data_IF_850856779564
#
_entry.id   IF_850856779564
#
_cell.length_a   1.000
_cell.length_b   1.000
_cell.length_c   1.000
_cell.angle_alpha   90.00
_cell.angle_beta   90.00
_cell.angle_gamma   90.00
#
_symmetry.space_group_name_H-M   'P 1'
#
loop_
_entity.id
_entity.type
_entity.pdbx_description
1 polymer ?
#
# COMPACT_ATOMS: atom_id res chain seq x y z
N UNK A 1 -35.08 -2.48 -40.59
CA UNK A 1 -34.35 -3.72 -40.96
C UNK A 1 -33.08 -4.05 -41.10
N UNK A 2 -32.26 -4.74 -40.30
CA UNK A 2 -31.12 -5.06 -39.92
C UNK A 2 -29.75 -4.42 -40.24
N UNK A 3 -29.23 -3.64 -39.63
CA UNK A 3 -27.69 -3.25 -39.29
C UNK A 3 -27.17 -4.64 -38.78
N UNK A 4 -26.01 -4.41 -39.37
CA UNK A 4 -24.83 -5.88 -39.36
C UNK A 4 -23.45 -5.60 -40.69
N UNK A 5 -22.01 -5.39 -40.82
CA UNK A 5 -21.38 -6.36 -39.97
C UNK A 5 -19.86 -6.19 -40.68
N UNK A 6 -19.77 -5.04 -40.27
CA UNK A 6 -18.45 -4.32 -40.81
C UNK A 6 -17.80 -4.24 -39.46
N UNK A 7 -17.71 -5.22 -38.63
CA UNK A 7 -16.47 -5.10 -37.43
C UNK A 7 -16.15 -6.86 -37.58
N UNK A 8 -16.52 -7.49 -38.15
CA UNK A 8 -15.99 -8.90 -38.27
C UNK A 8 -15.63 -9.31 -39.06
N UNK A 9 -15.22 -8.33 -40.86
CA UNK A 9 -14.44 -8.31 -41.46
C UNK A 9 -12.85 -8.19 -41.08
N UNK A 10 -12.43 -6.87 -39.98
CA UNK A 10 -11.80 -6.65 -39.34
C UNK A 10 -10.95 -7.65 -38.68
N UNK A 11 -11.65 -7.87 -38.06
CA UNK A 11 -11.13 -8.89 -36.95
C UNK A 11 -10.64 -10.62 -37.75
N UNK A 12 -11.39 -10.86 -38.37
CA UNK A 12 -10.35 -12.16 -39.09
C UNK A 12 -8.98 -11.71 -39.99
N UNK A 13 -8.82 -10.47 -40.78
CA UNK A 13 -7.73 -10.52 -41.49
C UNK A 13 -6.47 -10.20 -40.12
N UNK A 14 -7.00 -9.70 -39.22
CA UNK A 14 -5.32 -8.95 -38.30
C UNK A 14 -5.27 -10.57 -37.62
N UNK A 15 -6.83 -11.72 -37.24
CA UNK A 15 -6.04 -13.25 -36.72
C UNK A 15 -5.73 -13.91 -37.40
N UNK A 16 -5.37 -13.88 -38.87
CA UNK A 16 -4.80 -14.63 -40.09
C UNK A 16 -3.30 -14.49 -39.89
N UNK A 17 -2.95 -13.40 -40.38
CA UNK A 17 -1.94 -12.66 -40.43
C UNK A 17 -1.11 -12.63 -39.63
N UNK A 18 -1.24 -12.36 -38.26
CA UNK A 18 -0.57 -12.84 -37.07
C UNK A 18 0.20 -14.43 -36.85
N UNK A 19 -0.39 -15.28 -37.28
CA UNK A 19 -0.15 -16.95 -37.43
C UNK A 19 1.00 -17.10 -38.72
N UNK A 20 1.02 -16.14 -39.22
CA UNK A 20 2.38 -16.28 -40.44
C UNK A 20 3.66 -15.68 -39.66
N UNK A 21 4.01 -15.16 -39.13
CA UNK A 21 5.11 -14.37 -38.75
C UNK A 21 6.34 -13.95 -39.27
N UNK A 22 5.55 -13.03 -40.20
CA UNK A 22 6.45 -11.89 -41.05
C UNK A 22 6.87 -10.85 -40.65
N UNK A 23 7.06 -10.37 -40.30
CA UNK A 23 7.43 -9.17 -39.40
C UNK A 23 7.57 -7.80 -40.82
N UNK A 24 7.77 -8.41 -42.20
CA UNK A 24 7.90 -7.53 -43.22
C UNK A 24 6.64 -7.02 -43.84
N UNK A 25 5.37 -7.35 -43.01
CA UNK A 25 3.77 -7.15 -43.88
C UNK A 25 3.24 -5.81 -43.03
N UNK A 26 3.89 -5.49 -41.81
CA UNK A 26 3.23 -4.23 -41.18
C UNK A 26 3.90 -3.09 -41.14
N UNK A 27 4.79 -2.98 -41.55
CA UNK A 27 5.14 -1.51 -41.93
C UNK A 27 4.66 -1.18 -43.50
N UNK A 28 4.19 -2.07 -44.39
CA UNK A 28 3.60 -2.04 -45.50
C UNK A 28 1.86 -1.20 -45.43
N UNK A 29 1.61 -1.52 -44.67
CA UNK A 29 0.05 -1.63 -44.24
C UNK A 29 0.07 -0.46 -43.40
N UNK A 30 0.80 0.26 -42.17
CA UNK A 30 1.24 1.61 -41.73
C UNK A 30 1.61 2.68 -42.66
N UNK A 31 2.08 2.48 -43.91
CA UNK A 31 2.53 3.57 -44.58
C UNK A 31 1.52 3.70 -46.10
N UNK A 32 0.63 2.70 -45.65
CA UNK A 32 -0.44 2.88 -47.07
C UNK A 32 -2.32 3.38 -46.43
N UNK A 33 -2.39 3.61 -45.19
CA UNK A 33 -3.58 4.65 -44.75
C UNK A 33 -3.73 5.57 -43.89
N UNK A 34 -2.19 6.22 -43.74
CA UNK A 34 -2.30 7.42 -43.37
C UNK A 34 -1.43 8.45 -44.40
N UNK A 35 -3.02 9.39 -44.50
CA UNK A 35 -2.80 10.68 -45.48
C UNK A 35 -1.74 11.84 -44.34
N UNK A 36 -0.69 11.80 -44.14
CA UNK A 36 -0.18 13.16 -43.68
C UNK A 36 0.36 13.88 -44.38
N UNK A 37 0.22 15.19 -43.95
CA UNK A 37 0.49 15.91 -45.33
C UNK A 37 2.28 16.20 -45.19
N UNK A 38 3.28 16.20 -46.48
CA UNK A 38 4.40 16.18 -46.62
C UNK A 38 5.14 17.52 -45.79
N UNK A 39 5.73 17.99 -45.49
CA UNK A 39 7.16 18.36 -44.98
C UNK A 39 8.17 18.38 -43.95
N UNK A 40 9.22 18.04 -44.06
CA UNK A 40 10.60 18.03 -43.41
C UNK A 40 10.74 16.59 -43.43
N UNK A 41 11.42 15.74 -44.10
CA UNK A 41 12.83 14.72 -43.83
C UNK A 41 13.93 15.97 -43.80
N UNK A 42 14.99 15.17 -42.65
CA UNK A 42 16.08 15.36 -42.42
C UNK A 42 16.78 14.44 -41.53
N UNK A 43 17.91 13.24 -42.58
CA UNK A 43 17.93 12.62 -41.25
C UNK A 43 19.08 12.87 -40.90
N UNK A 44 19.14 11.85 -39.83
CA UNK A 44 20.60 11.03 -39.46
C UNK A 44 20.72 9.98 -38.71
N UNK A 45 20.85 9.16 -39.51
CA UNK A 45 21.63 7.59 -38.63
C UNK A 45 22.99 7.80 -38.59
N UNK A 46 23.44 7.19 -37.40
CA UNK A 46 24.21 6.60 -36.85
C UNK A 46 24.13 5.10 -36.08
N UNK A 47 24.56 4.24 -36.49
CA UNK A 47 24.71 3.16 -35.93
C UNK A 47 25.36 2.72 -34.83
N UNK A 48 25.23 1.55 -33.22
CA UNK A 48 25.87 0.89 -32.64
C UNK A 48 25.40 0.74 -31.29
N UNK A 49 24.71 -0.56 -30.87
CA UNK A 49 25.40 -1.62 -31.23
C UNK A 49 24.63 -2.82 -30.90
N UNK A 50 24.76 -3.95 -31.14
CA UNK A 50 23.76 -5.17 -31.10
C UNK A 50 23.36 -5.51 -29.63
N UNK A 51 22.41 -5.99 -29.71
CA UNK A 51 21.80 -7.26 -28.90
C UNK A 51 21.04 -8.31 -29.51
N UNK A 52 22.45 -9.31 -29.20
CA UNK A 52 22.36 -11.13 -29.47
C UNK A 52 21.51 -11.92 -28.80
N UNK A 53 20.14 -12.32 -29.58
CA UNK A 53 19.15 -13.07 -29.55
C UNK A 53 19.80 -14.79 -29.50
N UNK A 54 19.80 -14.96 -28.45
CA UNK A 54 20.47 -16.56 -29.08
C UNK A 54 18.95 -17.68 -28.94
N UNK A 55 18.54 -17.82 -29.86
CA UNK A 55 17.22 -19.38 -30.08
C UNK A 55 18.22 -20.27 -28.81
N UNK A 56 17.70 -21.15 -28.21
CA UNK A 56 18.03 -22.47 -27.99
C UNK A 56 16.75 -23.06 -27.75
N UNK A 57 16.60 -23.92 -28.59
CA UNK A 57 15.61 -25.41 -29.02
C UNK A 57 14.90 -25.77 -27.99
N UNK A 58 14.04 -25.56 -28.02
CA UNK A 58 12.57 -26.56 -27.24
C UNK A 58 12.59 -28.24 -27.74
N UNK A 59 13.42 -28.54 -27.70
CA UNK A 59 13.10 -30.20 -27.87
C UNK A 59 13.89 -30.92 -27.19
N UNK A 60 14.43 -30.63 -26.05
CA UNK A 60 15.24 -31.56 -25.29
C UNK A 60 14.70 -31.32 -23.99
N UNK A 61 13.77 -31.45 -23.42
CA UNK A 61 12.97 -31.75 -22.00
C UNK A 61 11.94 -32.45 -21.77
N UNK A 62 11.86 -33.32 -22.17
CA UNK A 62 10.33 -34.32 -22.76
C UNK A 62 11.54 -35.97 -22.36
N UNK A 63 12.25 -35.98 -21.17
CA UNK A 63 12.31 -37.15 -20.55
C UNK A 63 12.98 -36.93 -19.08
N UNK A 64 12.22 -36.24 -18.07
CA UNK A 64 12.41 -36.78 -16.87
C UNK A 64 11.28 -36.25 -16.04
N UNK A 65 10.25 -36.57 -15.85
CA UNK A 65 9.41 -36.44 -14.82
C UNK A 65 7.78 -36.92 -14.98
N UNK A 66 7.91 -38.17 -15.27
CA UNK A 66 7.24 -39.72 -15.07
C UNK A 66 7.48 -40.06 -13.80
N UNK A 67 6.33 -40.76 -12.93
CA UNK A 67 6.46 -40.93 -11.33
C UNK A 67 6.84 -40.31 -10.51
N UNK A 68 5.41 -39.44 -10.28
CA UNK A 68 5.08 -39.56 -8.42
C UNK A 68 3.36 -39.61 -8.65
N UNK A 69 2.71 -40.45 -8.78
CA UNK A 69 1.06 -40.93 -8.59
C UNK A 69 1.14 -41.02 -6.85
N UNK A 70 0.25 -40.03 -6.40
CA UNK A 70 -0.01 -40.22 -5.03
C UNK A 70 -2.04 -39.91 -5.43
N UNK A 71 -2.21 -41.29 -4.44
CA UNK A 71 -3.87 -41.68 -4.89
C UNK A 71 -4.53 -40.50 -3.38
N UNK A 72 -5.76 -40.16 -4.29
CA UNK A 72 -6.85 -39.15 -3.45
C UNK A 72 -7.87 -40.60 -2.39
N UNK A 73 -7.84 -40.44 -1.33
CA UNK A 73 -8.24 -41.20 -0.42
C UNK A 73 -9.59 -40.00 0.60
N UNK A 74 -10.99 -40.41 0.22
CA UNK A 74 -12.17 -40.08 1.07
C UNK A 74 -11.91 -40.36 2.62
N UNK A 75 -12.71 -39.67 3.69
CA UNK A 75 -12.44 -39.48 4.85
C UNK A 75 -13.53 -40.52 5.65
N UNK A 76 -13.23 -40.88 7.14
CA UNK A 76 -13.52 -42.12 7.38
C UNK A 76 -13.42 -41.67 9.09
N UNK A 77 -14.15 -41.66 9.86
CA UNK A 77 -14.66 -41.61 10.76
C UNK A 77 -13.64 -41.70 12.39
N UNK A 78 -13.83 -40.77 13.34
CA UNK A 78 -13.36 -40.54 14.16
C UNK A 78 -14.66 -40.86 15.46
N UNK A 79 -14.12 -41.95 16.26
CA UNK A 79 -15.01 -42.77 17.23
C UNK A 79 -14.43 -41.86 18.82
N UNK A 80 -15.25 -41.56 18.92
CA UNK A 80 -15.52 -41.19 20.56
C UNK A 80 -14.85 -42.96 21.36
N UNK A 81 -13.74 -42.20 22.66
CA UNK A 81 -14.31 -42.78 23.81
C UNK A 81 -12.83 -42.95 24.94
N UNK A 82 -13.13 -42.65 26.38
CA UNK A 82 -12.50 -41.62 27.37
C UNK A 82 -11.57 -42.46 28.44
N UNK A 83 -11.94 -41.68 29.18
CA UNK A 83 -11.21 -41.70 30.83
C UNK A 83 -10.01 -43.10 31.35
N UNK A 84 -9.87 -42.33 32.16
CA UNK A 84 -9.65 -42.24 33.44
C UNK A 84 -8.18 -42.17 34.30
N UNK A 85 -8.15 -42.55 35.33
CA UNK A 85 -8.60 -41.61 36.94
C UNK A 85 -6.89 -41.74 38.38
N UNK A 86 -7.36 -40.81 38.60
CA UNK A 86 -6.97 -40.91 40.14
C UNK A 86 -5.69 -40.44 40.96
N UNK A 87 -5.08 -40.51 41.69
CA UNK A 87 -5.71 -39.83 43.07
C UNK A 87 -4.69 -38.69 43.77
N UNK A 88 -5.52 -38.43 44.83
CA UNK A 88 -4.61 -37.40 45.64
C UNK A 88 -3.61 -38.06 47.03
N UNK A 89 -2.88 -36.78 47.10
CA UNK A 89 -2.89 -35.98 48.22
C UNK A 89 -1.66 -35.42 48.80
N UNK A 90 -1.79 -34.09 49.40
CA UNK A 90 -1.28 -32.70 50.07
C UNK A 90 0.06 -33.28 50.93
N UNK A 91 0.59 -32.51 50.34
CA UNK A 91 1.92 -31.95 51.19
C UNK A 91 1.62 -30.22 51.66
N UNK A 92 1.94 -30.08 52.90
CA UNK A 92 2.15 -28.34 52.81
C UNK A 92 3.65 -27.99 52.87
N UNK A 93 4.06 -27.30 52.40
CA UNK A 93 5.04 -26.40 52.68
C UNK A 93 5.42 -25.05 52.30
N UNK A 94 4.77 -24.48 53.82
CA UNK A 94 5.31 -22.79 53.75
C UNK A 94 6.75 -22.77 53.16
N UNK A 95 6.87 -22.12 52.08
CA UNK A 95 8.27 -21.27 51.94
C UNK A 95 7.71 -19.99 51.43
N UNK A 96 8.41 -19.45 52.30
CA UNK A 96 8.76 -17.64 52.34
C UNK A 96 8.95 -17.52 50.42
N UNK A 97 7.83 -17.06 50.63
CA UNK A 97 7.81 -16.19 49.21
C UNK A 97 8.97 -14.47 48.90
N UNK A 98 10.06 -14.39 49.11
CA UNK A 98 10.40 -13.20 48.94
C UNK A 98 10.12 -12.63 47.80
N UNK A 99 9.55 -11.40 47.35
CA UNK A 99 9.44 -10.76 46.33
C UNK A 99 10.39 -10.14 45.48
N UNK A 100 11.12 -11.12 44.79
CA UNK A 100 12.51 -10.92 43.88
C UNK A 100 11.15 -10.15 42.57
N UNK A 101 11.40 -8.13 42.97
CA UNK A 101 11.12 -7.44 42.09
C UNK A 101 11.94 -7.86 40.71
N UNK A 102 11.12 -8.87 40.01
CA UNK A 102 11.79 -8.95 38.62
C UNK A 102 11.57 -7.63 38.18
N UNK A 103 12.72 -6.80 37.58
CA UNK A 103 12.51 -5.53 36.83
C UNK A 103 11.78 -6.29 35.66
N UNK A 104 10.44 -5.59 35.32
CA UNK A 104 9.58 -6.03 34.14
C UNK A 104 10.42 -5.33 33.49
N UNK A 105 11.46 -6.04 32.43
CA UNK A 105 11.89 -5.36 31.21
C UNK A 105 10.82 -5.58 30.14
N UNK A 106 10.35 -4.08 29.82
CA UNK A 106 9.11 -3.72 28.89
C UNK A 106 10.16 -4.17 27.68
N UNK A 107 9.83 -5.13 26.98
CA UNK A 107 10.09 -6.25 25.65
C UNK A 107 9.79 -4.95 25.01
N UNK A 108 11.20 -4.21 25.16
CA UNK A 108 11.55 -3.46 23.49
C UNK A 108 11.86 -4.20 23.08
N UNK A 109 10.57 -3.95 21.32
CA UNK A 109 10.46 -4.45 20.46
C UNK A 109 11.58 -4.43 19.55
N UNK A 110 12.89 -5.21 19.69
CA UNK A 110 13.85 -5.39 19.11
C UNK A 110 13.66 -6.00 17.92
N UNK A 111 13.10 -5.86 17.37
CA UNK A 111 12.45 -6.97 16.04
C UNK A 111 12.30 -6.07 15.03
N UNK A 112 12.97 -4.80 14.37
CA UNK A 112 12.98 -4.30 13.80
C UNK A 112 12.88 -5.15 11.95
N UNK A 113 12.01 -5.60 11.66
CA UNK A 113 11.57 -5.83 10.24
C UNK A 113 12.36 -5.23 9.21
N UNK A 114 13.51 -5.13 8.63
CA UNK A 114 14.24 -4.94 7.21
C UNK A 114 12.72 -4.00 6.29
N UNK A 115 12.59 -2.81 5.87
CA UNK A 115 11.46 -2.29 4.89
C UNK A 115 12.03 -2.99 3.61
N UNK A 116 10.81 -3.27 3.59
CA UNK A 116 10.70 -4.54 1.87
C UNK A 116 11.52 -3.41 1.38
N UNK A 117 12.12 -4.31 -0.06
CA UNK A 117 13.56 -3.48 -0.37
C UNK A 117 12.15 -2.67 -1.73
N UNK A 118 12.88 -0.70 -1.84
CA UNK A 118 12.17 -0.24 -2.77
C UNK A 118 12.30 -0.38 -4.14
N UNK A 119 11.40 -0.58 -4.67
CA UNK A 119 11.68 -1.04 -6.49
C UNK A 119 11.67 0.08 -6.92
N UNK A 120 11.91 1.43 -6.84
CA UNK A 120 11.53 2.54 -7.53
C UNK A 120 12.49 3.17 -6.70
N UNK A 121 13.37 4.43 -7.24
CA UNK A 121 14.98 5.12 -7.03
C UNK A 121 14.08 6.11 -6.00
N UNK A 122 14.80 7.04 -5.42
CA UNK A 122 14.21 8.27 -4.81
C UNK A 122 13.86 9.18 -5.16
N UNK A 123 12.87 10.37 -5.08
CA UNK A 123 12.03 11.26 -5.86
C UNK A 123 13.44 12.32 -6.18
N UNK A 124 13.49 13.18 -7.37
CA UNK A 124 14.64 13.87 -7.38
C UNK A 124 13.92 15.24 -7.04
N UNK A 125 14.38 16.08 -5.52
CA UNK A 125 13.85 17.39 -5.45
C UNK A 125 13.82 18.51 -6.34
N UNK A 126 13.04 19.20 -6.34
CA UNK A 126 12.09 20.40 -6.99
C UNK A 126 13.08 21.68 -6.64
N UNK A 127 12.85 21.79 -5.09
CA UNK A 127 13.70 23.24 -4.38
C UNK A 127 14.74 22.29 -3.13
N UNK A 128 15.21 23.42 -2.36
CA UNK A 128 15.90 22.65 -1.54
C UNK A 128 15.08 22.35 -0.16
N UNK A 129 13.65 22.88 -0.14
CA UNK A 129 12.82 22.49 1.13
C UNK A 129 12.28 20.91 0.60
N UNK A 130 12.20 20.65 -0.92
CA UNK A 130 12.05 19.35 -0.86
C UNK A 130 13.38 18.19 -0.72
N UNK A 131 14.81 18.84 -1.10
CA UNK A 131 16.07 18.31 -0.58
C UNK A 131 16.16 17.92 0.81
N UNK A 132 15.68 18.88 1.82
CA UNK A 132 15.91 18.67 3.52
C UNK A 132 14.69 17.39 3.51
N UNK A 133 13.37 17.93 3.15
CA UNK A 133 12.48 16.73 3.81
C UNK A 133 12.76 15.43 3.28
N UNK A 134 13.29 14.84 1.93
CA UNK A 134 13.69 14.14 1.08
C UNK A 134 15.35 13.45 2.29
N UNK A 135 16.18 14.07 2.50
CA UNK A 135 17.01 13.76 3.52
C UNK A 135 16.64 13.44 5.00
N UNK A 136 15.48 13.75 5.46
CA UNK A 136 14.84 13.26 6.86
C UNK A 136 14.13 12.69 6.46
N UNK A 137 13.65 12.21 5.84
CA UNK A 137 12.74 11.11 4.70
C UNK A 137 13.94 9.78 5.10
N UNK A 138 14.81 10.11 4.41
CA UNK A 138 15.80 9.04 4.14
C UNK A 138 16.26 8.37 5.53
N UNK A 139 16.62 9.47 6.31
CA UNK A 139 17.16 9.19 7.63
C UNK A 139 16.14 8.49 8.86
N UNK A 140 14.97 8.75 8.71
CA UNK A 140 13.67 7.85 9.74
C UNK A 140 13.52 6.79 9.01
N UNK A 141 13.56 6.89 7.46
CA UNK A 141 13.78 5.57 6.84
C UNK A 141 14.91 4.42 7.37
N UNK A 142 15.89 4.70 7.75
CA UNK A 142 17.41 3.86 7.58
C UNK A 142 17.12 4.18 8.93
N UNK A 143 17.09 4.68 10.02
CA UNK A 143 17.51 4.98 11.51
C UNK A 143 16.38 4.85 12.35
N UNK A 144 15.05 4.89 11.79
CA UNK A 144 13.79 4.98 12.93
C UNK A 144 13.12 3.71 12.42
N UNK A 145 13.27 2.59 13.15
CA UNK A 145 12.74 1.40 13.09
C UNK A 145 11.10 1.13 13.64
N UNK A 146 10.47 1.89 12.93
CA UNK A 146 9.01 1.88 13.71
C UNK A 146 8.16 1.88 13.06
N UNK A 147 8.37 0.54 11.67
CA UNK A 147 7.14 0.20 10.69
C UNK A 147 6.79 1.19 9.66
N UNK A 148 7.36 1.78 9.28
CA UNK A 148 6.93 3.28 8.48
C UNK A 148 6.48 2.43 7.12
N UNK A 149 5.46 3.15 6.39
CA UNK A 149 4.96 2.92 4.96
C UNK A 149 6.38 3.03 4.53
N UNK A 150 6.12 2.11 3.47
CA UNK A 150 7.02 2.20 1.98
C UNK A 150 7.26 3.44 1.29
N UNK A 151 8.37 4.05 1.11
CA UNK A 151 8.50 4.79 -0.10
C UNK A 151 7.91 4.89 -1.05
N UNK A 152 7.24 3.82 -1.55
CA UNK A 152 6.17 3.71 -3.01
C UNK A 152 4.88 4.21 -2.46
N UNK A 153 4.57 3.90 -0.38
CA UNK A 153 2.87 4.26 -0.28
C UNK A 153 3.39 5.49 0.22
N UNK A 154 3.92 6.25 0.74
CA UNK A 154 4.33 7.91 0.38
C UNK A 154 4.45 8.63 0.07
N UNK A 155 4.96 8.06 -1.73
CA UNK A 155 4.70 8.81 -2.78
C UNK A 155 2.98 8.70 -3.25
N UNK A 156 2.37 7.50 -3.05
CA UNK A 156 0.90 7.40 -3.30
C UNK A 156 0.51 8.50 -2.26
N UNK A 157 0.68 8.29 -1.26
CA UNK A 157 -0.17 9.47 -0.26
C UNK A 157 0.38 10.75 -0.93
N UNK A 158 1.49 11.27 -1.10
CA UNK A 158 1.78 12.70 -1.36
C UNK A 158 0.49 12.86 -2.90
N UNK A 159 0.91 12.17 -3.62
CA UNK A 159 0.20 12.31 -4.99
C UNK A 159 -1.52 12.36 -5.08
N UNK A 160 -1.77 11.66 -4.07
CA UNK A 160 -3.13 11.61 -4.15
C UNK A 160 -3.53 12.88 -3.26
N UNK A 161 -3.22 13.41 -1.94
CA UNK A 161 -3.05 14.55 -1.44
C UNK A 161 -3.00 16.08 -2.26
N UNK A 162 -1.97 15.86 -3.33
CA UNK A 162 -2.07 17.22 -4.13
C UNK A 162 -3.06 17.47 -5.26
N UNK A 163 -3.32 15.78 -6.27
CA UNK A 163 -4.45 15.51 -7.24
C UNK A 163 -5.56 16.04 -6.31
N UNK A 164 -6.23 15.61 -5.42
CA UNK A 164 -7.59 15.80 -4.60
C UNK A 164 -8.03 17.43 -3.76
N UNK A 165 -6.73 18.05 -4.17
CA UNK A 165 -6.46 19.43 -3.61
C UNK A 165 -6.85 19.85 -2.23
N UNK A 166 -5.93 19.28 -1.44
CA UNK A 166 -6.77 18.31 -0.18
C UNK A 166 -5.89 19.79 1.25
N UNK A 167 -6.86 20.38 1.73
CA UNK A 167 -7.31 21.61 2.38
C UNK A 167 -7.10 20.77 4.32
N UNK A 168 -8.04 20.13 4.20
CA UNK A 168 -7.94 19.22 5.56
C UNK A 168 -7.92 17.77 5.99
N UNK A 169 -6.60 17.63 6.09
CA UNK A 169 -5.92 15.91 5.95
C UNK A 169 -6.21 15.09 7.47
N UNK A 170 -6.76 14.23 7.83
CA UNK A 170 -6.62 13.63 8.97
C UNK A 170 -5.59 12.17 8.75
N UNK A 171 -4.93 12.11 9.69
CA UNK A 171 -3.81 11.07 9.54
C UNK A 171 -4.28 10.04 11.03
N UNK A 172 -4.40 8.94 11.10
CA UNK A 172 -4.40 7.14 11.88
C UNK A 172 -3.54 6.72 12.16
N UNK A 173 -2.20 7.13 13.82
CA UNK A 173 -0.81 6.76 13.71
C UNK A 173 0.13 7.50 12.86
N UNK A 174 0.52 7.94 14.05
CA UNK A 174 1.75 9.56 13.46
C UNK A 174 3.10 8.44 13.07
N UNK A 175 3.31 7.37 13.82
CA UNK A 175 4.12 7.07 14.60
C UNK A 175 5.54 7.72 15.12
N UNK A 176 6.72 7.87 14.00
CA UNK A 176 7.86 8.67 13.72
C UNK A 176 7.78 9.89 12.67
N UNK A 177 6.71 10.01 12.30
CA UNK A 177 6.06 11.00 11.20
C UNK A 177 6.57 10.91 9.58
N UNK A 178 6.79 9.78 9.39
CA UNK A 178 7.08 8.93 7.92
C UNK A 178 5.99 9.55 7.30
N UNK A 179 5.14 8.98 6.90
CA UNK A 179 3.91 8.97 5.84
C UNK A 179 3.15 10.82 6.53
N UNK A 180 3.30 11.38 7.47
CA UNK A 180 2.47 12.32 7.63
C UNK A 180 3.62 13.76 7.25
N UNK A 181 4.83 13.19 6.76
CA UNK A 181 5.89 14.18 6.24
C UNK A 181 5.35 13.78 4.72
N UNK A 182 5.53 13.21 3.97
CA UNK A 182 5.06 12.31 2.70
C UNK A 182 3.85 13.44 2.70
N UNK A 183 2.23 13.27 3.50
CA UNK A 183 1.22 14.18 3.50
C UNK A 183 1.38 15.30 3.32
N UNK A 184 2.23 16.22 4.40
CA UNK A 184 2.58 17.59 4.11
C UNK A 184 3.01 18.14 3.35
N UNK A 185 4.08 17.44 2.19
CA UNK A 185 4.62 18.05 1.34
C UNK A 185 3.48 17.97 0.26
N UNK A 186 2.28 17.79 0.11
CA UNK A 186 1.14 17.79 -0.85
C UNK A 186 0.74 19.25 -0.15
N UNK A 187 0.22 19.17 1.17
CA UNK A 187 -0.13 19.99 2.12
C UNK A 187 0.43 21.56 1.87
N UNK A 188 1.62 21.54 1.71
CA UNK A 188 2.28 22.51 1.10
C UNK A 188 1.66 23.47 0.26
N UNK A 189 2.19 22.69 -0.96
CA UNK A 189 1.05 23.01 -2.17
C UNK A 189 -0.28 23.70 -2.09
N UNK A 190 -0.90 22.61 -1.61
CA UNK A 190 -2.99 23.16 -1.73
C UNK A 190 -2.86 23.84 -0.59
N UNK A 191 -1.78 24.55 0.40
CA UNK A 191 -2.03 25.44 1.56
C UNK A 191 -3.10 24.95 2.61
N UNK A 192 -2.90 23.62 2.53
CA UNK A 192 -3.82 22.33 3.56
C UNK A 192 -3.54 22.50 5.37
N UNK A 193 -3.98 21.53 5.95
CA UNK A 193 -3.18 21.04 7.21
C UNK A 193 -3.75 19.86 7.62
N UNK A 194 -2.68 19.10 8.22
CA UNK A 194 -2.82 17.92 8.79
C UNK A 194 -2.98 17.91 10.28
N UNK A 195 -3.96 16.67 10.79
CA UNK A 195 -4.36 16.92 12.32
C UNK A 195 -3.96 15.21 12.18
N UNK A 196 -2.85 14.51 13.09
CA UNK A 196 -2.35 13.18 13.09
C UNK A 196 -2.86 12.64 14.56
N UNK A 197 -2.70 11.67 14.35
CA UNK A 197 -3.22 10.65 15.99
C UNK A 197 -2.28 9.91 16.50
N UNK A 198 -1.38 9.86 17.93
CA UNK A 198 -0.40 9.20 18.33
C UNK A 198 -0.87 8.97 20.13
N UNK A 199 -0.85 8.18 20.21
CA UNK A 199 -0.88 7.25 21.61
C UNK A 199 0.18 7.57 22.65
N UNK A 200 1.30 7.41 21.84
CA UNK A 200 2.58 7.15 22.22
C UNK A 200 3.01 8.35 22.36
N UNK A 201 3.52 9.21 23.34
CA UNK A 201 3.82 10.58 23.73
C UNK A 201 5.71 10.56 23.33
N UNK A 202 6.14 9.63 23.27
CA UNK A 202 8.04 9.57 23.19
C UNK A 202 7.90 9.65 21.85
N UNK A 203 6.93 8.62 20.99
CA UNK A 203 6.92 9.14 19.49
C UNK A 203 6.39 10.21 18.85
N UNK A 204 5.34 10.76 19.67
CA UNK A 204 4.87 11.98 19.41
C UNK A 204 5.96 12.70 19.33
N UNK A 205 6.39 13.07 20.46
CA UNK A 205 7.80 14.08 20.47
C UNK A 205 8.71 13.93 19.32
N UNK A 206 9.17 12.66 19.43
CA UNK A 206 10.22 11.74 17.98
C UNK A 206 9.73 12.21 16.55
N UNK A 207 8.03 12.31 16.20
CA UNK A 207 7.65 12.76 15.35
C UNK A 207 7.32 14.41 15.52
N UNK A 208 7.20 15.04 16.42
CA UNK A 208 7.26 16.80 16.62
C UNK A 208 9.09 17.01 15.84
N UNK A 209 10.10 16.07 16.51
CA UNK A 209 11.02 16.92 16.08
C UNK A 209 11.32 16.58 14.66
N UNK A 210 11.08 15.39 14.11
CA UNK A 210 11.36 15.73 12.66
C UNK A 210 10.56 15.94 11.63
N UNK A 211 9.12 16.38 11.91
CA UNK A 211 8.75 17.68 11.09
C UNK A 211 9.13 19.35 11.44
N UNK A 212 9.68 19.39 12.27
CA UNK A 212 10.85 20.79 12.51
C UNK A 212 11.50 20.44 11.57
N UNK A 213 12.90 19.15 11.40
CA UNK A 213 13.63 18.65 10.85
C UNK A 213 13.53 18.99 9.55
N UNK A 214 12.55 18.53 8.79
CA UNK A 214 11.52 18.67 7.58
C UNK A 214 11.26 19.80 7.16
N UNK A 215 10.75 20.85 8.15
CA UNK A 215 10.58 21.95 7.92
C UNK A 215 8.94 22.13 7.62
N UNK A 216 8.26 20.86 8.03
CA UNK A 216 6.98 20.83 7.74
C UNK A 216 5.79 20.97 8.97
N UNK A 217 6.25 21.77 10.18
CA UNK A 217 5.81 21.58 11.82
C UNK A 217 4.54 22.45 11.57
N UNK A 218 4.83 24.05 10.66
CA UNK A 218 3.59 24.30 10.57
C UNK A 218 2.45 24.48 10.25
N UNK A 219 2.39 22.56 9.40
CA UNK A 219 1.59 22.29 8.64
C UNK A 219 0.58 20.79 9.03
N UNK A 220 0.95 20.55 10.42
CA UNK A 220 0.72 19.47 11.05
C UNK A 220 0.46 19.97 12.50
N UNK A 221 -0.68 19.28 13.00
CA UNK A 221 -1.04 19.46 14.26
C UNK A 221 -1.06 17.92 14.57
N UNK A 222 -0.51 17.29 15.88
CA UNK A 222 -0.01 16.28 16.13
C UNK A 222 -1.01 16.25 17.74
N UNK A 223 -2.13 15.19 17.84
CA UNK A 223 -3.31 14.87 18.75
C UNK A 223 -2.11 13.77 19.63
N UNK A 224 -2.07 14.15 20.67
CA UNK A 224 -1.41 12.75 21.92
C UNK A 224 -2.49 12.55 22.57
N UNK A 225 -2.75 11.29 22.28
CA UNK A 225 -4.08 10.18 23.09
C UNK A 225 -4.50 9.14 22.19
N UNK A 226 -5.12 8.46 22.70
CA UNK A 226 -6.30 7.76 21.81
C UNK A 226 -7.11 7.71 21.16
N UNK A 227 -6.89 7.12 19.30
CA UNK A 227 -7.40 7.80 18.59
C UNK A 227 -8.76 7.49 18.20
N UNK A 228 -8.70 6.49 19.18
CA UNK A 228 -10.39 5.74 19.35
C UNK A 228 -11.51 6.48 19.98
N UNK A 229 -10.72 7.56 20.76
CA UNK A 229 -11.45 8.48 21.87
C UNK A 229 -11.48 9.99 21.13
N UNK A 230 -10.74 10.48 20.32
CA UNK A 230 -10.64 11.50 20.05
C UNK A 230 -10.39 11.78 18.40
N UNK A 231 -10.85 10.45 17.55
CA UNK A 231 -11.24 10.81 16.50
C UNK A 231 -12.98 11.34 16.52
N UNK A 232 -14.20 11.37 17.00
CA UNK A 232 -14.91 11.70 17.30
C UNK A 232 -15.19 13.46 17.09
N UNK A 233 -14.30 14.21 17.78
CA UNK A 233 -13.72 15.37 17.97
C UNK A 233 -13.34 16.08 16.83
N UNK A 234 -12.96 15.26 15.53
CA UNK A 234 -12.42 15.69 14.70
C UNK A 234 -14.47 16.48 13.87
N UNK A 235 -13.84 18.05 13.52
CA UNK A 235 -15.51 18.95 13.55
C UNK A 235 -15.55 18.94 11.86
N UNK A 236 -16.58 19.19 11.21
CA UNK A 236 -16.29 19.80 9.42
C UNK A 236 -16.13 18.73 8.30
N UNK A 237 -16.04 19.14 7.35
CA UNK A 237 -15.76 18.19 6.54
C UNK A 237 -14.23 17.84 6.19
N UNK A 238 -13.78 16.46 5.82
CA UNK A 238 -12.02 16.44 5.69
C UNK A 238 -12.27 15.98 4.28
N UNK A 239 -11.08 16.24 3.32
CA UNK A 239 -10.59 15.96 2.19
C UNK A 239 -10.13 14.47 2.20
N UNK A 240 -9.62 14.03 3.07
CA UNK A 240 -8.46 12.98 2.90
C UNK A 240 -7.95 12.30 4.39
N UNK A 241 -8.10 11.59 4.45
CA UNK A 241 -7.63 10.60 5.61
C UNK A 241 -7.19 9.65 4.79
N UNK A 242 -6.00 9.32 6.11
CA UNK A 242 -5.25 8.03 6.13
C UNK A 242 -5.14 6.96 7.53
N UNK A 243 -5.34 5.59 7.06
CA UNK A 243 -5.40 4.65 8.11
C UNK A 243 -4.31 3.63 8.61
N UNK A 244 -3.40 4.24 9.11
CA UNK A 244 -2.04 3.22 9.55
C UNK A 244 -1.87 3.06 10.79
N UNK A 245 -2.78 2.43 11.69
CA UNK A 245 -3.23 2.43 13.24
C UNK A 245 -2.94 1.67 13.89
N UNK A 246 -3.89 0.48 14.69
CA UNK A 246 -4.48 -0.11 15.24
C UNK A 246 -5.61 -1.16 13.90
N UNK A 247 -5.44 -2.57 13.98
CA UNK A 247 -6.04 -2.71 13.31
C UNK A 247 -7.74 -3.38 13.15
N UNK A 248 -8.13 -3.28 15.03
CA UNK A 248 -9.20 -3.76 15.55
C UNK A 248 -9.87 -1.91 15.19
N UNK A 249 -9.30 -1.19 15.34
CA UNK A 249 -9.96 0.24 15.30
C UNK A 249 -10.45 0.90 13.39
N UNK A 250 -9.81 0.35 12.57
CA UNK A 250 -10.31 0.31 11.11
C UNK A 250 -11.78 0.83 10.84
N UNK A 251 -12.44 -0.25 11.30
CA UNK A 251 -13.84 -0.28 10.99
C UNK A 251 -14.68 1.33 12.18
N UNK A 252 -14.29 1.31 13.17
CA UNK A 252 -14.32 2.54 13.99
C UNK A 252 -14.08 3.69 13.05
N UNK A 253 -13.00 3.88 12.98
CA UNK A 253 -12.48 4.71 12.44
C UNK A 253 -13.08 5.45 10.93
N UNK A 254 -13.63 4.58 10.27
CA UNK A 254 -14.17 4.90 9.14
C UNK A 254 -15.34 4.97 9.03
N UNK A 255 -16.37 4.64 10.32
CA UNK A 255 -17.43 5.21 10.52
C UNK A 255 -17.81 6.17 11.17
N UNK A 256 -16.69 6.63 11.77
CA UNK A 256 -16.63 7.99 12.18
C UNK A 256 -16.45 9.05 11.31
N UNK A 257 -15.33 8.99 10.48
CA UNK A 257 -14.83 9.95 9.33
C UNK A 257 -15.25 9.81 8.28
N UNK A 258 -15.99 8.59 8.06
CA UNK A 258 -16.78 8.56 6.53
C UNK A 258 -17.77 9.66 5.93
N UNK A 259 -18.76 9.74 7.22
CA UNK A 259 -19.45 10.86 6.85
C UNK A 259 -19.09 11.93 6.95
N UNK A 260 -17.85 12.28 7.64
CA UNK A 260 -17.11 13.47 7.32
C UNK A 260 -16.09 13.95 6.10
N UNK A 261 -16.34 13.14 5.43
CA UNK A 261 -15.23 13.11 4.34
C UNK A 261 -16.33 12.95 3.20
N UNK A 262 -15.73 14.25 2.29
CA UNK A 262 -16.54 15.02 1.21
C UNK A 262 -16.96 14.43 0.39
N UNK A 263 -17.60 14.74 -0.64
CA UNK A 263 -17.67 14.31 -1.90
C UNK A 263 -16.11 14.71 -2.68
N UNK A 264 -15.70 13.14 -3.53
CA UNK A 264 -14.65 13.66 -4.26
C UNK A 264 -13.41 13.07 -3.50
N UNK A 265 -13.80 12.98 -2.06
CA UNK A 265 -12.96 12.81 -0.34
C UNK A 265 -12.32 11.65 -0.73
N UNK A 266 -10.85 11.51 -0.37
CA UNK A 266 -10.07 10.07 -0.50
C UNK A 266 -10.13 9.34 0.64
N UNK A 267 -10.25 8.05 1.48
CA UNK A 267 -9.80 7.23 2.68
C UNK A 267 -9.26 6.23 2.43
N UNK A 268 -7.75 6.57 3.00
CA UNK A 268 -6.21 5.67 2.37
C UNK A 268 -6.24 4.75 3.56
N UNK A 269 -5.90 3.46 3.31
CA UNK A 269 -5.87 2.19 4.90
C UNK A 269 -4.58 1.89 4.18
N UNK A 270 -3.35 1.75 4.90
CA UNK A 270 -2.23 0.57 5.03
C UNK A 270 -2.68 -0.44 5.32
N UNK A 271 -1.34 -1.42 5.12
CA UNK A 271 -1.45 -2.74 5.44
C UNK A 271 -3.21 -3.65 5.40
N UNK A 272 -3.65 -3.38 4.01
CA UNK A 272 -4.61 -3.87 3.54
C UNK A 272 -4.51 -5.95 2.96
N UNK A 273 -2.98 -6.16 2.66
CA UNK A 273 -3.42 -7.63 2.48
C UNK A 273 -2.27 -8.53 3.52
N UNK A 274 -1.45 -7.36 4.49
CA UNK A 274 -0.86 -8.13 5.42
C UNK A 274 -0.27 -7.16 6.84
N UNK A 275 -0.87 -7.38 8.07
CA UNK A 275 -1.42 -8.72 8.35
C UNK A 275 -3.16 -8.63 7.39
N UNK A 276 -3.53 -9.34 7.32
CA UNK A 276 -5.00 -9.28 6.41
C UNK A 276 -6.19 -8.69 7.48
N UNK A 277 -6.49 -7.65 6.73
CA UNK A 277 -7.85 -6.56 7.54
C UNK A 277 -8.81 -6.97 7.95
N UNK A 278 -9.20 -6.59 8.97
CA UNK A 278 -10.78 -7.17 9.88
C UNK A 278 -11.67 -6.92 7.85
N UNK A 279 -12.29 -8.58 7.69
CA UNK A 279 -13.09 -8.54 7.34
C UNK A 279 -14.77 -7.94 6.85
N UNK A 280 -15.17 -6.90 8.01
CA UNK A 280 -15.94 -6.06 8.29
C UNK A 280 -15.81 -4.82 8.07
N UNK A 281 -14.77 -4.45 8.30
CA UNK A 281 -13.43 -3.36 7.17
C UNK A 281 -13.97 -3.31 5.83
N UNK A 282 -13.23 -4.32 5.23
CA UNK A 282 -13.10 -4.72 4.09
C UNK A 282 -14.59 -4.55 3.51
N UNK A 283 -15.39 -4.91 3.86
CA UNK A 283 -16.72 -4.80 3.25
C UNK A 283 -17.73 -3.76 3.85
N UNK A 284 -17.17 -2.62 4.28
CA UNK A 284 -17.49 -1.00 4.62
C UNK A 284 -17.14 -1.06 3.50
N UNK A 285 -16.05 -0.61 3.32
CA UNK A 285 -15.29 -0.03 1.83
C UNK A 285 -15.62 -0.11 0.56
N UNK A 286 -16.32 -1.76 0.29
CA UNK A 286 -16.55 -1.96 -1.39
C UNK A 286 -17.45 -2.48 -1.33
N UNK A 287 -18.80 -2.32 -0.43
CA UNK A 287 -20.21 -2.56 -0.89
C UNK A 287 -20.86 -1.57 -0.50
N UNK A 288 -20.63 -0.85 -0.35
CA UNK A 288 -21.33 0.51 -0.25
C UNK A 288 -21.56 1.35 -1.43
N UNK A 289 -22.61 1.88 -1.99
CA UNK A 289 -22.31 2.36 -3.45
C UNK A 289 -21.95 3.42 -3.78
N UNK A 290 -21.73 4.45 -2.36
CA UNK A 290 -21.52 5.62 -2.66
C UNK A 290 -19.82 5.83 -2.49
N UNK A 291 -19.21 4.75 -2.44
CA UNK A 291 -17.39 4.10 -2.45
C UNK A 291 -17.25 3.71 -3.35
N UNK A 292 -15.96 3.74 -3.83
CA UNK A 292 -14.91 3.01 -4.44
C UNK A 292 -14.01 2.94 -4.35
N UNK A 293 -13.54 1.79 -4.29
CA UNK A 293 -12.51 1.21 -3.37
C UNK A 293 -11.03 0.46 -4.38
N UNK A 294 -10.32 0.56 -4.55
CA UNK A 294 -8.89 -0.12 -5.01
C UNK A 294 -7.92 -0.49 -4.28
N UNK A 295 -7.18 -1.27 -5.17
CA UNK A 295 -6.21 -2.27 -3.64
C UNK A 295 -4.41 -2.08 -4.90
N UNK A 296 -3.93 -1.52 -3.82
CA UNK A 296 -2.51 -1.10 -4.49
C UNK A 296 -1.04 -1.99 -3.66
N UNK A 297 -0.50 -2.27 -4.30
CA UNK A 297 0.65 -3.25 -3.58
C UNK A 297 0.82 -4.32 -3.29
N UNK A 298 -0.51 -4.99 -3.54
CA UNK A 298 -1.25 -6.18 -2.30
C UNK A 298 -0.19 -7.23 -2.38
N UNK A 299 1.17 -7.38 -3.13
CA UNK A 299 2.02 -7.89 -3.23
C UNK A 299 3.13 -8.07 -1.94
N UNK A 300 2.66 -6.58 -0.90
CA UNK A 300 3.72 -6.66 0.57
C UNK A 300 2.86 -6.26 1.61
N UNK A 301 2.46 -5.03 1.69
CA UNK A 301 1.63 -5.02 3.21
C UNK A 301 0.33 -4.70 2.53
N UNK A 302 -0.02 -3.74 1.29
CA UNK A 302 -0.94 -3.44 0.46
C UNK A 302 -1.51 -2.02 0.53
N UNK A 303 -2.19 -1.22 0.12
CA UNK A 303 -2.97 -0.25 0.23
C UNK A 303 -4.47 -0.02 -0.32
N UNK A 304 -5.14 0.23 0.80
CA UNK A 304 -6.96 0.73 0.03
C UNK A 304 -6.54 1.98 0.08
N UNK A 305 -7.50 2.41 -1.39
CA UNK A 305 -7.86 3.56 -2.05
C UNK A 305 -8.72 3.48 -2.22
N UNK A 306 -10.14 4.38 -1.36
CA UNK A 306 -11.58 3.86 -0.47
C UNK A 306 -11.96 5.93 -1.27
N UNK A 307 -12.46 5.92 -2.81
CA UNK A 307 -12.93 7.12 -2.89
C UNK A 307 -14.59 7.60 -2.52
N UNK A 308 -14.99 9.29 -2.12
CA UNK A 308 -16.01 9.01 -1.69
C UNK A 308 -16.95 9.32 -2.97
N UNK A 309 -17.85 8.95 -4.04
CA UNK A 309 -18.38 9.53 -5.14
C UNK A 309 -19.26 10.76 -4.98
N UNK A 310 -19.55 11.22 -5.58
CA UNK A 310 -20.66 12.22 -6.50
C UNK A 310 -22.24 12.08 -6.40
#
# INVERSE_FOLDING_TARGET
MIQLNSERLFKVNVDAEIRRNDCRSFESIMLRECKLPARRRRLRLSAGAAFDMQRTDSKRLLSRFAKLQFPIRSPANFRENPAMPFSRRRLIAAAAVLPIAAPTQALAQRGGRQPPPENTPPPLPRDDFERNAFEVLADIHKNQRFLNVSRDDGRLLRIWADLANTKKAIELGTSTGYSAIWIALALRRTGGRLTTFEIDRERAATAAANFKRAGVDGLIDIVVGDAHKDVGKVTGAVDFVFSDADKDGYLTYFRALAPKLRTGGVFISDNMAIPEPDPAYVRAITTDPDYETVFFNMHRTGVAVTHKRA
#
